data_IF_776748012562
#
_entry.id   IF_776748012562
#
_cell.length_a   1.000
_cell.length_b   1.000
_cell.length_c   1.000
_cell.angle_alpha   90.00
_cell.angle_beta   90.00
_cell.angle_gamma   90.00
#
_symmetry.space_group_name_H-M   'P 1'
#
loop_
_entity.id
_entity.type
_entity.pdbx_description
1 polymer ?
#
# COMPACT_ATOMS: atom_id res chain seq x y z
N UNK A 1 -4.71 -44.46 32.68
CA UNK A 1 -3.52 -44.32 31.86
C UNK A 1 -3.63 -45.74 30.91
N UNK A 2 -3.56 -45.38 29.76
CA UNK A 2 -2.30 -45.38 29.05
C UNK A 2 -1.78 -44.28 27.95
N UNK A 3 -0.72 -43.53 28.24
CA UNK A 3 0.80 -44.23 27.86
C UNK A 3 0.92 -44.24 26.08
N UNK A 4 1.92 -43.15 25.80
CA UNK A 4 2.67 -43.39 24.38
C UNK A 4 2.58 -42.04 23.38
N UNK A 5 3.06 -41.44 23.50
CA UNK A 5 3.45 -39.98 22.73
C UNK A 5 4.78 -41.06 22.25
N UNK A 6 4.83 -41.21 20.76
CA UNK A 6 5.48 -41.94 20.12
C UNK A 6 6.27 -40.50 18.80
N UNK A 7 7.35 -40.10 19.08
CA UNK A 7 8.31 -39.09 18.39
C UNK A 7 8.79 -39.86 18.01
N UNK A 8 8.31 -40.45 17.04
CA UNK A 8 9.40 -40.76 15.41
C UNK A 8 10.39 -40.18 14.99
N UNK A 9 11.80 -39.58 15.38
CA UNK A 9 12.55 -38.94 14.65
C UNK A 9 12.79 -39.48 13.30
N UNK A 10 12.38 -39.27 11.97
CA UNK A 10 12.76 -39.12 10.82
C UNK A 10 13.57 -37.79 10.63
N UNK A 11 14.60 -38.21 10.15
CA UNK A 11 15.28 -37.16 9.47
C UNK A 11 15.04 -37.35 7.92
N UNK A 12 15.07 -35.59 8.36
CA UNK A 12 15.10 -35.29 6.49
C UNK A 12 14.48 -34.71 5.40
N UNK A 13 12.90 -33.99 6.56
CA UNK A 13 11.83 -33.24 6.06
C UNK A 13 11.86 -32.33 6.41
N UNK A 14 12.18 -31.19 5.46
CA UNK A 14 12.14 -29.25 6.00
C UNK A 14 11.04 -29.32 6.08
N UNK A 15 10.01 -28.63 7.19
CA UNK A 15 9.03 -28.48 7.96
C UNK A 15 7.55 -29.33 8.10
N UNK A 16 7.64 -29.55 8.84
CA UNK A 16 6.70 -30.53 10.19
C UNK A 16 5.02 -30.39 9.30
N UNK A 17 5.07 -31.60 8.62
CA UNK A 17 3.20 -31.66 8.45
C UNK A 17 2.59 -31.87 9.68
N UNK A 18 1.93 -31.05 10.33
CA UNK A 18 0.97 -31.91 11.28
C UNK A 18 -0.06 -32.95 10.81
N UNK A 19 0.06 -34.05 11.20
CA UNK A 19 -1.02 -35.29 11.29
C UNK A 19 -1.81 -35.49 11.98
N UNK A 20 -3.18 -35.42 12.01
CA UNK A 20 -4.14 -35.03 13.11
C UNK A 20 -4.97 -36.98 12.83
N UNK A 21 -4.70 -37.49 13.90
CA UNK A 21 -5.42 -39.16 14.24
C UNK A 21 -6.94 -38.77 14.31
N UNK A 22 -7.62 -39.04 13.33
CA UNK A 22 -9.25 -39.26 14.02
C UNK A 22 -9.48 -40.89 13.00
N UNK A 23 -9.45 -41.34 14.24
CA UNK A 23 -10.68 -42.83 14.08
C UNK A 23 -9.32 -43.76 13.26
N UNK A 24 -7.99 -43.89 13.36
CA UNK A 24 -7.12 -44.20 12.76
C UNK A 24 -6.77 -43.29 10.66
N UNK A 25 -7.18 -42.27 10.93
CA UNK A 25 -7.25 -41.83 9.45
C UNK A 25 -6.30 -40.96 9.63
N UNK A 26 -5.20 -40.70 9.26
CA UNK A 26 -3.82 -39.54 9.21
C UNK A 26 -4.73 -38.34 8.16
N UNK A 27 -5.31 -37.53 8.62
CA UNK A 27 -5.43 -36.20 7.81
C UNK A 27 -4.12 -35.38 8.15
N UNK A 28 -3.41 -35.28 6.79
CA UNK A 28 -2.42 -33.81 6.97
C UNK A 28 -3.23 -32.57 6.70
N UNK A 29 -3.15 -31.69 7.79
CA UNK A 29 -3.82 -30.30 7.82
C UNK A 29 -2.95 -30.04 6.36
N UNK A 30 -4.10 -29.03 5.38
CA UNK A 30 -3.19 -28.59 4.47
C UNK A 30 -2.36 -27.40 5.28
N UNK A 31 -1.49 -27.03 4.17
CA UNK A 31 -0.41 -25.82 4.29
C UNK A 31 -1.47 -24.59 4.48
N UNK A 32 -0.69 -23.31 5.15
CA UNK A 32 -1.75 -22.10 5.04
C UNK A 32 -1.53 -21.70 3.12
N UNK A 33 -0.23 -21.90 2.52
CA UNK A 33 -0.43 -21.49 1.16
C UNK A 33 -1.83 -22.24 0.57
N UNK A 34 -1.72 -23.17 0.76
CA UNK A 34 -2.91 -24.01 0.03
C UNK A 34 -4.38 -23.75 0.12
N UNK A 35 -4.31 -23.31 1.85
CA UNK A 35 -5.83 -22.34 2.36
C UNK A 35 -5.96 -21.57 1.52
N UNK A 36 -4.71 -20.51 1.43
CA UNK A 36 -4.74 -19.27 0.58
C UNK A 36 -5.30 -19.24 -0.51
N UNK A 37 -4.88 -20.21 -1.28
CA UNK A 37 -5.46 -20.51 -3.14
C UNK A 37 -6.50 -21.20 -3.29
N UNK A 38 -7.05 -21.97 -1.87
CA UNK A 38 -8.24 -22.54 -2.25
C UNK A 38 -9.55 -21.56 -1.60
N UNK A 39 -9.07 -20.85 -1.12
CA UNK A 39 -10.31 -19.53 -0.58
C UNK A 39 -10.20 -18.38 -1.57
N UNK A 40 -9.23 -18.36 -2.65
CA UNK A 40 -9.06 -17.93 -3.88
C UNK A 40 -8.72 -16.50 -3.80
N UNK A 41 -7.72 -16.35 -2.26
CA UNK A 41 -6.74 -14.91 -2.09
C UNK A 41 -5.81 -15.27 -2.99
N UNK A 42 -5.32 -13.94 -3.46
CA UNK A 42 -4.04 -13.95 -4.44
C UNK A 42 -3.93 -12.86 -4.17
N UNK A 43 -3.26 -12.37 -5.24
CA UNK A 43 -2.18 -10.60 -5.45
C UNK A 43 -3.13 -9.83 -5.88
N UNK A 44 -4.33 -10.21 -6.53
CA UNK A 44 -5.46 -9.17 -6.71
C UNK A 44 -6.32 -8.89 -5.60
N UNK A 45 -6.52 -9.52 -4.55
CA UNK A 45 -6.95 -9.04 -3.42
C UNK A 45 -6.27 -8.77 -2.28
N UNK A 46 -4.77 -8.52 -2.55
CA UNK A 46 -3.92 -7.87 -1.86
C UNK A 46 -3.97 -6.33 -2.11
N UNK A 47 -4.07 -6.39 -3.56
CA UNK A 47 -3.73 -5.27 -4.24
C UNK A 47 -4.86 -4.10 -4.15
N UNK A 48 -5.98 -4.92 -4.19
CA UNK A 48 -7.30 -4.13 -4.20
C UNK A 48 -7.61 -3.69 -2.61
N UNK A 49 -7.43 -4.35 -1.68
CA UNK A 49 -7.24 -3.98 0.04
C UNK A 49 -6.58 -3.04 0.35
N UNK A 50 -4.96 -3.20 0.16
CA UNK A 50 -4.26 -2.21 0.30
C UNK A 50 -4.32 -0.59 -0.56
N UNK A 51 -5.23 -0.83 -1.52
CA UNK A 51 -5.45 0.11 -2.13
C UNK A 51 -6.58 0.91 -1.61
N UNK A 52 -7.60 0.08 -1.00
CA UNK A 52 -8.96 0.80 -0.17
C UNK A 52 -7.70 1.19 1.03
N UNK A 53 -7.32 0.68 1.96
CA UNK A 53 -7.03 1.24 3.19
C UNK A 53 -5.78 2.44 2.25
N UNK A 54 -5.20 2.64 1.85
CA UNK A 54 -4.68 3.61 1.14
C UNK A 54 -5.48 4.48 0.89
N UNK A 55 -6.78 4.84 -0.05
CA UNK A 55 -7.48 5.74 -0.11
C UNK A 55 -8.33 6.28 1.24
N UNK A 56 -8.73 4.92 2.11
CA UNK A 56 -9.74 5.91 3.36
C UNK A 56 -8.18 6.22 4.51
N UNK A 57 -7.15 5.53 4.88
CA UNK A 57 -5.86 6.98 5.30
C UNK A 57 -6.08 8.31 4.39
N UNK A 58 -6.17 8.25 3.66
CA UNK A 58 -5.85 9.86 2.99
C UNK A 58 -6.91 10.43 2.73
N UNK A 59 -8.28 9.76 3.25
CA UNK A 59 -9.64 10.52 2.13
C UNK A 59 -10.98 10.55 3.64
N UNK A 60 -10.79 8.98 3.93
CA UNK A 60 -11.69 9.12 5.02
C UNK A 60 -13.12 8.80 4.41
N UNK A 61 -13.25 8.71 3.03
CA UNK A 61 -14.55 7.37 3.15
C UNK A 61 -14.48 6.07 2.29
N UNK A 62 -14.85 4.96 3.26
CA UNK A 62 -14.85 3.83 3.24
C UNK A 62 -15.56 3.18 2.05
N UNK A 63 -16.84 3.89 1.54
CA UNK A 63 -17.43 3.27 0.40
C UNK A 63 -16.81 3.50 -0.94
N UNK A 64 -15.97 5.27 -0.96
CA UNK A 64 -14.93 5.19 -2.13
C UNK A 64 -13.95 4.26 -2.23
N UNK A 65 -13.12 4.12 -0.84
CA UNK A 65 -12.36 3.43 -0.71
C UNK A 65 -12.36 1.86 -1.32
N UNK A 66 -13.64 1.35 -1.05
CA UNK A 66 -13.59 0.14 -1.62
C UNK A 66 -13.89 0.34 -3.20
N UNK A 67 -14.54 1.17 -3.86
CA UNK A 67 -14.46 1.47 -5.24
C UNK A 67 -13.02 2.07 -5.80
N UNK A 68 -12.43 2.34 -5.00
CA UNK A 68 -10.83 3.03 -5.56
C UNK A 68 -10.16 1.24 -5.72
N UNK A 69 -9.86 0.75 -4.60
CA UNK A 69 -9.51 -0.11 -4.25
C UNK A 69 -9.15 -1.15 -5.61
N UNK A 70 -10.54 -1.85 -5.78
CA UNK A 70 -11.05 -2.86 -6.84
C UNK A 70 -10.45 -2.17 -8.36
N UNK A 71 -11.14 -0.93 -8.58
CA UNK A 71 -10.91 -0.20 -9.66
C UNK A 71 -9.04 -0.44 -10.23
N UNK A 72 -8.72 -0.10 -8.96
CA UNK A 72 -7.07 0.25 -8.96
C UNK A 72 -6.60 -1.26 -9.15
N UNK A 73 -6.82 -2.45 -9.00
CA UNK A 73 -6.78 -3.39 -8.63
C UNK A 73 -6.85 -4.77 -10.27
N UNK A 74 -8.19 -3.93 -10.89
CA UNK A 74 -8.73 -4.67 -11.95
C UNK A 74 -7.53 -3.54 -13.23
N UNK A 75 -7.19 -2.43 -12.81
CA UNK A 75 -6.54 -1.98 -13.56
C UNK A 75 -4.84 -2.00 -13.98
N UNK A 76 -4.65 -2.47 -12.99
CA UNK A 76 -3.25 -3.21 -12.97
C UNK A 76 -3.01 -4.33 -13.61
N UNK A 77 -4.01 -4.90 -13.37
CA UNK A 77 -4.64 -6.34 -13.62
C UNK A 77 -4.20 -6.31 -15.30
N UNK A 78 -5.08 -5.36 -15.60
CA UNK A 78 -5.35 -5.29 -16.96
C UNK A 78 -4.31 -4.68 -18.08
N UNK A 79 -3.15 -3.60 -17.11
CA UNK A 79 -1.90 -3.07 -17.67
C UNK A 79 -1.04 -4.13 -17.71
N UNK A 80 -0.72 -5.16 -16.95
CA UNK A 80 0.22 -6.40 -17.06
C UNK A 80 0.09 -6.85 -18.50
N UNK A 81 -1.41 -7.35 -18.47
CA UNK A 81 -1.34 -7.88 -20.08
C UNK A 81 -1.54 -6.97 -21.42
N UNK A 82 -2.22 -6.04 -20.85
CA UNK A 82 -2.05 -5.25 -22.19
C UNK A 82 -1.82 -3.74 -22.44
N UNK A 83 -1.18 -3.30 -21.14
CA UNK A 83 -0.03 -2.37 -21.06
C UNK A 83 0.93 -2.12 -22.10
N UNK A 84 1.59 -0.84 -22.51
CA UNK A 84 3.08 -1.00 -23.41
C UNK A 84 3.99 -1.56 -22.63
N UNK A 85 5.17 -2.01 -23.59
CA UNK A 85 6.26 -3.13 -22.90
C UNK A 85 6.94 -3.01 -21.66
N UNK A 86 6.73 -0.94 -22.03
CA UNK A 86 7.48 -0.81 -21.43
C UNK A 86 6.73 0.25 -19.52
N UNK A 87 5.89 -0.10 -19.63
CA UNK A 87 4.73 0.21 -18.05
C UNK A 87 5.76 -1.03 -17.13
N UNK A 88 6.14 -1.83 -17.36
CA UNK A 88 6.75 -2.88 -16.52
C UNK A 88 8.52 -2.01 -15.96
N UNK A 89 8.88 -0.88 -16.80
CA UNK A 89 9.82 -0.24 -16.33
C UNK A 89 9.94 0.41 -14.73
N UNK A 90 9.29 0.06 -13.88
CA UNK A 90 8.90 0.44 -12.81
C UNK A 90 10.77 1.13 -12.86
N UNK A 91 10.56 2.38 -12.15
CA UNK A 91 11.29 3.06 -11.52
C UNK A 91 11.97 2.00 -10.53
N UNK A 92 13.97 2.80 -10.56
CA UNK A 92 14.21 1.90 -9.86
C UNK A 92 13.85 2.32 -8.27
N UNK A 93 14.33 1.32 -7.09
CA UNK A 93 14.16 1.84 -5.81
C UNK A 93 14.86 3.35 -5.58
N UNK A 94 16.06 2.99 -6.06
CA UNK A 94 16.57 4.62 -5.62
C UNK A 94 16.09 5.62 -6.37
N UNK A 95 15.37 5.30 -7.73
CA UNK A 95 14.88 6.25 -8.43
C UNK A 95 13.44 7.05 -7.32
N UNK A 96 13.01 6.12 -7.35
CA UNK A 96 11.98 6.71 -6.24
C UNK A 96 12.07 7.15 -4.96
N UNK A 97 13.29 6.81 -4.41
CA UNK A 97 13.61 7.50 -3.21
C UNK A 97 14.20 8.32 -3.27
N UNK A 98 15.27 8.90 -4.46
CA UNK A 98 16.14 10.22 -4.50
C UNK A 98 15.03 11.05 -5.13
N UNK A 99 13.73 10.74 -5.78
CA UNK A 99 12.63 12.20 -5.98
C UNK A 99 12.23 12.21 -4.70
N UNK A 100 12.30 12.17 -3.70
CA UNK A 100 12.55 13.03 -2.54
C UNK A 100 10.90 13.34 -2.04
N UNK A 101 10.71 13.56 -1.00
CA UNK A 101 8.81 14.37 -0.80
C UNK A 101 8.56 15.87 -1.93
N UNK A 102 9.15 15.78 -2.51
CA UNK A 102 9.40 17.58 -3.22
C UNK A 102 9.31 17.61 -4.56
N UNK A 103 9.45 16.43 -5.17
CA UNK A 103 8.98 16.18 -6.54
C UNK A 103 7.55 15.66 -7.07
N UNK A 104 6.45 16.78 -6.31
CA UNK A 104 5.07 16.67 -6.97
C UNK A 104 5.42 16.13 -8.65
N UNK A 105 4.68 15.49 -8.95
CA UNK A 105 4.55 15.59 -10.79
C UNK A 105 3.72 16.92 -10.77
N UNK A 106 4.57 17.83 -11.60
CA UNK A 106 3.52 18.96 -11.92
C UNK A 106 2.65 18.46 -13.03
N UNK A 107 1.09 18.16 -13.04
CA UNK A 107 0.15 18.79 -13.66
C UNK A 107 0.38 18.40 -15.07
N UNK A 108 0.08 17.13 -14.86
CA UNK A 108 -0.41 16.29 -16.58
C UNK A 108 -1.80 16.60 -16.07
N UNK A 109 -2.46 17.74 -16.80
CA UNK A 109 -3.94 17.97 -16.58
C UNK A 109 -4.30 16.24 -17.44
N UNK A 110 -5.12 15.97 -16.41
CA UNK A 110 -5.98 14.75 -17.09
C UNK A 110 -6.94 14.99 -17.98
N UNK A 111 -7.13 13.36 -19.17
CA UNK A 111 -7.75 13.51 -20.12
C UNK A 111 -9.10 13.97 -19.52
N UNK A 112 -9.79 15.20 -21.03
CA UNK A 112 -11.00 15.25 -20.91
C UNK A 112 -12.16 13.64 -20.16
N UNK A 113 -12.79 14.31 -19.31
CA UNK A 113 -13.42 13.26 -18.34
C UNK A 113 -12.73 12.45 -17.43
N UNK A 114 -11.85 13.02 -17.06
CA UNK A 114 -11.07 12.12 -16.22
C UNK A 114 -10.87 13.30 -14.83
N UNK A 115 -10.91 12.69 -13.61
CA UNK A 115 -10.16 13.36 -12.41
C UNK A 115 -8.99 12.77 -11.89
N UNK A 116 -7.95 13.61 -11.34
CA UNK A 116 -6.78 13.12 -10.68
C UNK A 116 -6.87 13.06 -9.31
N UNK A 117 -6.74 11.49 -8.90
CA UNK A 117 -6.84 11.09 -7.88
C UNK A 117 -5.92 10.08 -7.49
N UNK A 118 -5.31 10.60 -6.17
CA UNK A 118 -4.34 9.78 -5.59
C UNK A 118 -3.04 9.84 -6.58
N UNK A 119 -2.64 10.84 -7.77
CA UNK A 119 -2.00 10.56 -8.20
C UNK A 119 -1.76 9.66 -9.85
N UNK A 120 -3.29 9.87 -9.90
CA UNK A 120 -3.49 9.00 -11.16
C UNK A 120 -4.63 9.64 -11.81
N UNK A 121 -5.05 9.66 -13.17
CA UNK A 121 -6.53 10.05 -13.92
C UNK A 121 -7.13 8.88 -14.12
N UNK A 122 -8.22 9.16 -13.71
CA UNK A 122 -9.38 8.06 -13.81
C UNK A 122 -10.51 8.44 -13.81
N UNK A 123 -11.50 7.45 -14.38
CA UNK A 123 -12.91 8.13 -14.83
C UNK A 123 -13.64 7.79 -13.48
N UNK A 124 -14.68 8.64 -13.26
CA UNK A 124 -15.90 8.71 -12.30
C UNK A 124 -16.87 8.52 -12.96
N UNK A 125 -17.67 7.34 -12.95
CA UNK A 125 -18.98 6.96 -13.07
C UNK A 125 -19.93 7.78 -12.61
N UNK A 126 -21.34 8.23 -13.48
CA UNK A 126 -23.06 8.93 -12.97
C UNK A 126 -23.01 8.95 -11.56
N UNK A 127 -22.54 7.84 -11.19
CA UNK A 127 -23.18 7.39 -9.47
C UNK A 127 -22.23 7.67 -8.70
N UNK A 128 -20.89 8.08 -9.28
CA UNK A 128 -19.68 8.49 -8.15
C UNK A 128 -18.56 7.52 -7.84
N UNK A 129 -18.72 6.59 -8.62
CA UNK A 129 -17.87 4.98 -8.09
C UNK A 129 -16.93 5.48 -9.20
N UNK A 130 -15.39 4.88 -9.10
CA UNK A 130 -14.75 4.57 -9.91
C UNK A 130 -14.79 3.80 -11.06
N UNK A 131 -14.81 4.20 -12.36
CA UNK A 131 -14.76 3.09 -13.46
C UNK A 131 -13.84 3.05 -14.49
N UNK A 132 -13.56 1.76 -15.27
CA UNK A 132 -13.04 1.42 -16.17
C UNK A 132 -13.54 0.68 -17.45
N UNK A 133 -13.54 1.13 -18.34
CA UNK A 133 -13.96 0.52 -19.32
C UNK A 133 -15.80 0.58 -19.50
N UNK A 134 -15.86 1.22 -19.16
CA UNK A 134 -17.32 1.90 -19.11
C UNK A 134 -18.27 1.31 -18.03
N UNK A 135 -17.51 0.91 -17.02
CA UNK A 135 -18.41 -0.12 -15.66
C UNK A 135 -17.84 0.81 -14.64
N UNK A 136 -18.60 0.77 -13.70
CA UNK A 136 -18.75 1.11 -12.21
C UNK A 136 -18.16 0.41 -11.27
N UNK A 137 -16.84 0.40 -10.19
CA UNK A 137 -16.68 -0.51 -9.12
C UNK A 137 -17.08 -0.03 -8.45
N UNK A 138 -18.15 -0.53 -8.18
CA UNK A 138 -19.05 -0.46 -6.45
C UNK A 138 -18.31 -0.84 -5.10
N UNK A 139 -18.64 -0.64 -4.66
CA UNK A 139 -18.41 -0.87 -3.11
C UNK A 139 -18.89 -2.49 -2.72
N UNK A 140 -20.05 -2.69 -3.44
CA UNK A 140 -20.52 -4.19 -3.35
C UNK A 140 -20.05 -4.94 -3.93
N UNK A 141 -19.61 -4.56 -5.25
CA UNK A 141 -18.61 -5.63 -5.44
C UNK A 141 -17.14 -5.97 -5.44
N UNK A 142 -16.48 -4.67 -4.30
CA UNK A 142 -15.27 -5.14 -3.42
C UNK A 142 -15.78 -6.06 -2.74
N UNK A 143 -17.34 -6.02 -1.96
CA UNK A 143 -17.93 -6.89 -0.93
C UNK A 143 -17.68 -8.38 -1.39
N UNK A 144 -17.80 -8.16 -3.38
CA UNK A 144 -18.00 -10.22 -3.67
C UNK A 144 -16.44 -10.33 -3.79
N UNK A 145 -15.64 -9.09 -4.30
CA UNK A 145 -14.45 -10.26 -4.89
C UNK A 145 -13.58 -10.37 -3.88
N UNK A 146 -13.38 -9.22 -2.79
CA UNK A 146 -12.36 -9.05 -1.99
C UNK A 146 -12.79 -9.52 -0.45
N UNK A 147 -13.81 -8.98 0.31
CA UNK A 147 -14.84 -8.88 1.32
C UNK A 147 -14.95 -10.53 2.14
N UNK A 148 -15.65 -10.73 0.95
CA UNK A 148 -16.19 -12.43 0.52
C UNK A 148 -15.32 -13.49 0.69
N UNK A 149 -14.24 -13.00 0.22
CA UNK A 149 -13.01 -14.33 -0.46
C UNK A 149 -12.26 -14.29 1.17
N UNK A 150 -11.60 -12.92 1.54
CA UNK A 150 -11.03 -13.06 2.53
C UNK A 150 -11.31 -13.84 4.55
N UNK A 151 -13.23 -13.35 4.15
CA UNK A 151 -13.50 -13.26 5.13
C UNK A 151 -13.61 -15.02 5.20
N UNK A 152 -13.54 -15.68 4.56
CA UNK A 152 -13.08 -17.44 4.06
C UNK A 152 -12.34 -17.82 5.37
N UNK A 153 -11.25 -17.21 5.79
CA UNK A 153 -10.27 -17.82 6.39
C UNK A 153 -10.13 -17.02 7.29
N UNK A 154 -9.93 -15.45 6.90
CA UNK A 154 -9.24 -14.20 8.13
C UNK A 154 -10.94 -13.00 8.58
N UNK A 155 -11.43 -13.27 9.68
CA UNK A 155 -12.56 -12.16 9.79
C UNK A 155 -12.40 -10.65 9.29
N UNK A 156 -12.85 -10.41 8.84
CA UNK A 156 -12.77 -9.00 8.02
C UNK A 156 -12.26 -7.94 8.33
N UNK A 157 -12.67 -7.71 9.88
CA UNK A 157 -12.17 -6.77 10.60
C UNK A 157 -11.02 -6.42 11.00
N UNK A 158 -10.56 -7.98 11.80
CA UNK A 158 -9.03 -8.41 11.89
C UNK A 158 -8.18 -8.25 10.13
N UNK A 159 -8.28 -8.06 8.97
CA UNK A 159 -7.58 -7.74 7.64
C UNK A 159 -7.85 -6.42 7.38
N UNK A 160 -8.93 -5.68 7.52
CA UNK A 160 -9.27 -4.53 7.47
C UNK A 160 -8.42 -3.46 8.20
N UNK A 161 -8.20 -3.95 9.35
CA UNK A 161 -7.12 -3.05 10.47
C UNK A 161 -6.17 -3.20 10.03
N UNK A 162 -5.94 -4.91 9.62
CA UNK A 162 -4.31 -5.17 9.27
C UNK A 162 -3.71 -4.61 8.03
N UNK A 163 -4.49 -4.20 7.04
CA UNK A 163 -4.25 -3.30 6.15
C UNK A 163 -3.97 -2.06 6.62
N UNK A 164 -4.66 -1.17 7.49
CA UNK A 164 -4.74 0.57 7.63
C UNK A 164 -3.53 0.54 8.57
N UNK A 165 -3.42 -0.40 9.29
CA UNK A 165 -2.03 -0.24 10.57
C UNK A 165 -0.89 -0.53 9.17
N UNK A 166 -1.06 -1.41 8.31
CA UNK A 166 0.77 -1.64 7.71
C UNK A 166 0.60 -0.11 6.79
N UNK A 167 -0.37 0.31 6.26
CA UNK A 167 -0.31 1.39 5.26
C UNK A 167 0.05 2.70 6.39
N UNK A 168 -0.13 2.84 6.77
CA UNK A 168 -0.10 3.32 8.11
C UNK A 168 1.48 3.87 8.49
N UNK A 169 2.19 2.75 8.47
CA UNK A 169 3.64 2.80 8.20
C UNK A 169 4.56 3.76 7.55
N UNK A 170 3.89 4.08 6.38
CA UNK A 170 4.15 5.05 5.07
C UNK A 170 4.02 6.60 5.06
N UNK A 171 5.06 7.28 4.94
CA UNK A 171 4.73 8.61 4.30
C UNK A 171 3.58 8.82 3.35
N UNK A 172 2.74 10.35 3.74
CA UNK A 172 1.57 10.35 2.81
C UNK A 172 2.63 10.76 1.51
N UNK A 173 3.39 11.38 1.05
CA UNK A 173 4.12 11.37 -0.22
C UNK A 173 4.29 10.00 -0.74
N UNK A 174 4.73 9.05 0.06
CA UNK A 174 5.03 7.48 -0.65
C UNK A 174 3.15 7.36 -1.17
N UNK A 175 2.42 7.60 0.18
CA UNK A 175 1.27 6.84 -0.59
C UNK A 175 0.03 7.96 -1.66
N UNK A 176 0.84 8.86 -1.94
CA UNK A 176 0.42 10.03 -2.79
C UNK A 176 0.60 9.43 -4.61
N UNK A 177 1.33 8.97 -4.21
CA UNK A 177 2.58 8.35 -5.66
C UNK A 177 2.14 7.02 -6.07
N UNK A 178 1.60 6.69 -7.40
CA UNK A 178 1.07 5.49 -7.63
C UNK A 178 2.60 4.18 -7.82
N UNK A 179 3.60 5.08 -8.50
CA UNK A 179 4.58 4.48 -8.37
C UNK A 179 5.41 3.92 -7.18
N UNK A 180 5.55 4.91 -5.97
CA UNK A 180 6.10 4.40 -5.01
C UNK A 180 5.21 3.14 -4.59
N UNK A 181 3.73 3.93 -4.19
CA UNK A 181 3.06 3.17 -3.55
C UNK A 181 3.32 1.24 -4.28
N UNK A 182 2.79 1.30 -5.11
CA UNK A 182 3.24 -0.08 -5.84
C UNK A 182 4.56 -0.47 -5.35
N UNK A 183 5.42 -0.01 -5.54
CA UNK A 183 7.04 -0.52 -5.46
C UNK A 183 7.56 -0.79 -3.33
N UNK A 184 6.92 0.24 -2.57
CA UNK A 184 7.52 -0.02 -1.29
C UNK A 184 6.14 -0.19 -0.75
N UNK A 185 5.29 0.12 -1.05
CA UNK A 185 4.26 -0.77 -0.14
C UNK A 185 3.08 -2.36 -0.48
N UNK A 186 3.01 -2.46 -1.89
CA UNK A 186 2.41 -3.49 -2.23
C UNK A 186 3.09 -4.89 -2.12
N UNK A 187 4.36 -4.34 -3.35
CA UNK A 187 4.98 -5.09 -4.34
C UNK A 187 5.80 -5.96 -2.50
N UNK A 188 6.56 -5.39 -1.46
CA UNK A 188 6.69 -6.60 -0.32
C UNK A 188 6.04 -7.52 -0.02
N UNK A 189 4.60 -7.16 0.10
CA UNK A 189 3.74 -8.26 0.90
C UNK A 189 3.09 -8.59 -0.01
N UNK A 190 2.84 -8.38 -1.01
CA UNK A 190 1.94 -9.21 -2.71
C UNK A 190 1.85 -10.58 -2.54
N UNK A 191 2.95 -11.41 -1.84
CA UNK A 191 2.73 -12.68 -1.53
C UNK A 191 2.41 -13.06 -0.38
N UNK A 192 2.69 -12.23 0.54
CA UNK A 192 3.11 -12.51 2.11
C UNK A 192 1.93 -12.46 2.77
N UNK A 193 1.25 -10.92 2.33
CA UNK A 193 0.44 -10.73 3.50
C UNK A 193 -1.03 -11.11 4.25
N UNK A 194 -1.60 -12.30 3.06
CA UNK A 194 -2.38 -12.73 3.84
C UNK A 194 -2.09 -14.37 4.57
N UNK A 195 -0.65 -14.43 3.82
CA UNK A 195 0.01 -15.78 5.07
C UNK A 195 0.40 -15.35 6.47
N UNK A 196 1.03 -13.92 6.44
CA UNK A 196 1.63 -13.20 8.02
C UNK A 196 -0.09 -13.01 8.46
N UNK A 197 -1.01 -13.10 8.07
CA UNK A 197 -2.60 -13.09 8.76
C UNK A 197 -2.76 -14.11 9.54
N UNK A 198 -2.69 -15.67 8.80
CA UNK A 198 -3.31 -16.71 8.84
C UNK A 198 -2.36 -17.16 9.98
N UNK A 199 -1.23 -16.76 10.00
CA UNK A 199 0.02 -17.27 11.29
C UNK A 199 0.32 -15.94 12.23
N UNK A 200 -1.08 -15.45 12.44
CA UNK A 200 -1.13 -14.84 13.30
C UNK A 200 -0.06 -13.40 13.54
N UNK A 201 0.46 -13.11 12.44
CA UNK A 201 1.86 -12.05 12.25
C UNK A 201 1.23 -11.27 11.74
N UNK A 202 1.88 -9.94 12.02
CA UNK A 202 1.85 -8.77 11.03
C UNK A 202 2.28 -8.29 9.90
N UNK A 203 2.11 -8.01 8.71
CA UNK A 203 2.42 -7.78 7.57
C UNK A 203 3.71 -6.85 7.93
N UNK A 204 4.50 -6.60 7.42
CA UNK A 204 5.50 -5.77 7.58
C UNK A 204 6.57 -5.42 5.93
N UNK A 205 6.65 -4.26 5.92
CA UNK A 205 7.83 -4.60 4.78
C UNK A 205 9.50 -4.56 5.32
N UNK A 206 10.24 -4.97 4.04
CA UNK A 206 11.59 -4.93 4.75
C UNK A 206 12.18 -4.24 5.25
N UNK A 207 12.62 -4.10 6.66
CA UNK A 207 13.18 -2.95 7.52
C UNK A 207 13.97 -2.22 7.03
N UNK A 208 14.79 -2.12 5.93
CA UNK A 208 15.57 -1.57 5.01
C UNK A 208 14.80 -0.53 4.19
N UNK A 209 13.28 -0.55 3.67
CA UNK A 209 12.66 0.35 3.39
C UNK A 209 12.62 1.44 4.22
N UNK A 210 11.62 0.98 5.30
CA UNK A 210 11.55 1.84 6.68
C UNK A 210 12.51 2.86 6.91
N UNK A 211 14.07 2.16 6.80
CA UNK A 211 14.96 3.14 7.66
C UNK A 211 15.25 3.81 6.46
N UNK A 212 15.75 4.09 5.53
CA UNK A 212 15.85 4.67 4.01
C UNK A 212 14.58 5.60 4.15
N UNK A 213 13.25 5.52 4.46
CA UNK A 213 12.01 6.58 4.44
C UNK A 213 12.58 7.44 5.53
N UNK A 214 12.44 6.63 7.05
CA UNK A 214 12.99 7.53 8.18
C UNK A 214 13.63 8.41 7.80
N UNK A 215 15.35 7.79 7.41
CA UNK A 215 16.39 9.03 7.18
C UNK A 215 15.96 10.24 5.64
N UNK A 216 15.17 9.78 4.90
CA UNK A 216 14.57 11.01 3.99
C UNK A 216 13.71 12.15 4.53
N UNK A 217 13.01 11.74 5.72
CA UNK A 217 11.59 12.59 5.91
C UNK A 217 12.87 13.29 7.01
N UNK A 218 13.62 12.78 8.05
CA UNK A 218 14.66 13.73 8.67
C UNK A 218 15.78 14.90 7.89
N UNK A 219 16.04 14.02 6.62
CA UNK A 219 16.71 15.37 5.50
C UNK A 219 15.64 16.03 5.18
N UNK A 220 14.30 16.04 4.98
CA UNK A 220 13.54 16.26 4.41
C UNK A 220 13.40 17.71 5.33
N UNK A 221 12.91 17.27 6.49
CA UNK A 221 12.42 18.25 8.22
C UNK A 221 14.00 19.29 8.62
N UNK A 222 15.06 18.70 8.03
CA UNK A 222 16.33 19.54 8.25
C UNK A 222 16.61 20.65 7.34
N UNK A 223 15.67 20.47 6.05
CA UNK A 223 16.17 21.13 4.68
C UNK A 223 15.17 22.48 4.79
N UNK A 224 13.75 21.78 5.24
CA UNK A 224 12.86 22.44 5.49
C UNK A 224 12.88 24.02 6.70
N UNK A 225 13.71 23.28 7.78
CA UNK A 225 14.12 24.46 8.63
C UNK A 225 15.38 25.14 8.63
N UNK A 226 15.86 24.79 7.23
CA UNK A 226 17.22 25.69 7.09
C UNK A 226 16.71 26.92 5.92
N UNK A 227 15.61 26.57 5.69
CA UNK A 227 15.27 27.21 4.27
C UNK A 227 14.42 28.44 5.68
N UNK A 228 13.59 27.81 6.08
CA UNK A 228 13.17 29.08 6.90
C UNK A 228 13.58 29.76 7.87
N UNK A 229 14.96 29.59 8.04
CA UNK A 229 15.95 30.16 8.72
C UNK A 229 16.22 31.22 7.89
N UNK A 230 16.64 31.06 6.41
CA UNK A 230 17.07 31.68 5.32
C UNK A 230 16.23 32.38 5.36
N UNK A 231 15.08 32.03 4.62
CA UNK A 231 13.97 33.26 4.68
C UNK A 231 13.62 34.09 5.82
N UNK A 232 13.77 34.03 6.85
CA UNK A 232 13.94 34.92 7.93
C UNK A 232 14.89 35.82 8.29
N UNK A 233 16.00 35.26 8.25
CA UNK A 233 17.36 36.16 8.06
C UNK A 233 17.27 37.05 6.88
N UNK A 234 16.44 36.45 5.97
CA UNK A 234 16.55 37.57 4.71
C UNK A 234 15.72 38.47 4.91
N UNK A 235 14.69 38.31 5.21
CA UNK A 235 13.60 39.60 6.12
C UNK A 235 13.96 40.56 7.10
N UNK A 236 14.46 39.96 7.86
CA UNK A 236 15.44 40.38 9.15
C UNK A 236 16.77 41.81 8.36
N UNK A 237 17.20 41.19 7.01
CA UNK A 237 18.41 41.68 6.72
C UNK A 237 17.56 42.84 5.40
N UNK A 238 16.50 42.68 5.14
CA UNK A 238 15.62 43.65 3.93
C UNK A 238 14.69 44.88 4.84
N UNK A 239 14.70 44.71 6.55
CA UNK A 239 14.13 45.66 7.20
C UNK A 239 15.04 46.28 7.83
N UNK A 240 16.27 45.86 8.08
CA UNK A 240 17.49 46.63 8.20
C UNK A 240 18.10 47.88 7.55
N UNK A 241 17.99 47.07 6.05
CA UNK A 241 18.25 48.14 5.37
C UNK A 241 16.98 49.23 4.47
N UNK A 242 15.53 49.30 5.40
CA UNK A 242 14.92 49.27 5.27
C UNK A 242 14.79 50.92 6.46
N UNK A 243 15.26 50.54 7.67
CA UNK A 243 15.88 51.84 8.61
C UNK A 243 16.91 52.56 8.09
N UNK A 244 17.79 52.18 7.80
CA UNK A 244 19.05 52.64 7.53
C UNK A 244 18.93 53.74 6.76
N UNK A 245 17.53 53.35 5.64
CA UNK A 245 17.59 54.77 4.60
C UNK A 245 16.62 55.74 5.20
N UNK A 246 16.23 55.89 6.29
CA UNK A 246 15.24 56.57 6.97
C UNK A 246 16.11 57.81 7.34
N UNK A 247 17.27 57.67 7.95
CA UNK A 247 17.88 58.45 8.45
C UNK A 247 18.55 59.35 7.75
N UNK A 248 18.87 59.02 6.04
CA UNK A 248 19.69 60.29 5.29
C UNK A 248 18.44 61.25 4.80
N UNK A 249 17.43 61.59 5.18
CA UNK A 249 16.54 62.04 5.19
C UNK A 249 15.94 63.47 5.90
N UNK A 250 16.64 63.74 6.88
CA UNK A 250 15.91 64.96 8.24
C UNK A 250 17.43 65.74 8.54
#
# INVERSE_FOLDING_TARGET
MPRGFWTSCLRGYKASTIVVLLNGVALALPRPEDLVRMAGLGRFQVMALLQAARYYKLKGDLERAKSWGLNRAIFYAWAKYYGPRGWRRAARLDELLRRGAHVAREGRRCPEGMVEELGECVVVGRRGWYALGGEEQTPRDFDREVTLRVSKLIPWEQAWKAALEYVSLFPEWVLRDPQRFYKLVYEPVRDTFFLSLLRGEKPRPPRSILERLESLERMAGKAGKQTGLDAFMKTEAMNKKRDDRGVENS
#
